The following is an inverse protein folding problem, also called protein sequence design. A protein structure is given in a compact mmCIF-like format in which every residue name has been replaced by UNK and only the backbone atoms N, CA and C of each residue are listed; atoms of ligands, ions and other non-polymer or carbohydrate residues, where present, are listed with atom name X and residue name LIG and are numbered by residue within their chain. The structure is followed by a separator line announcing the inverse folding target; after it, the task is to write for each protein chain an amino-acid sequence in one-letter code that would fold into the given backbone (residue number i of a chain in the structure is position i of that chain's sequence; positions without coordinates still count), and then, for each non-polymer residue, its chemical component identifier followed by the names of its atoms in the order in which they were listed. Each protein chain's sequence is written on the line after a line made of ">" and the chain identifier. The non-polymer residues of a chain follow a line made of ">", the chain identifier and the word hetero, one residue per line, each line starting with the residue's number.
data_IF_005304531035
#
_entry.id   IF_005304531035
#
_cell.length_a   1.000
_cell.length_b   1.000
_cell.length_c   1.000
_cell.angle_alpha   90.00
_cell.angle_beta   90.00
_cell.angle_gamma   90.00
#
_symmetry.space_group_name_H-M   'P 1'
#
loop_
_entity.id
_entity.type
_entity.pdbx_description
1 polymer ?
#
# COMPACT_ATOMS: atom_id res chain seq x y z
N UNK A 1 -6.09 14.07 -3.97
CA UNK A 1 -6.75 14.86 -2.97
C UNK A 1 -5.81 14.13 -1.28
N UNK A 2 -5.05 15.16 -1.07
CA UNK A 2 -4.13 15.36 -0.30
C UNK A 2 -4.57 15.12 1.05
N UNK A 3 -5.67 15.29 1.66
CA UNK A 3 -6.76 15.06 2.67
C UNK A 3 -7.17 13.99 3.01
N UNK A 4 -7.64 13.22 2.12
CA UNK A 4 -7.71 11.50 2.06
C UNK A 4 -6.55 11.09 2.92
N UNK A 5 -5.32 11.02 1.79
CA UNK A 5 -4.27 10.79 2.71
C UNK A 5 -3.95 10.71 3.88
N UNK A 6 -3.52 11.95 4.37
CA UNK A 6 -3.82 12.45 5.89
C UNK A 6 -4.66 11.27 6.48
N UNK A 7 -5.70 11.48 6.26
CA UNK A 7 -6.26 10.60 7.33
C UNK A 7 -6.51 9.22 7.66
N UNK A 8 -5.80 8.52 6.20
CA UNK A 8 -5.18 7.04 6.79
C UNK A 8 -4.55 6.97 7.83
N UNK A 9 -3.36 7.75 7.51
CA UNK A 9 -2.40 8.11 8.54
C UNK A 9 -2.94 8.22 9.99
N UNK A 10 -4.20 9.23 10.06
CA UNK A 10 -4.32 9.25 11.73
C UNK A 10 -5.34 8.30 11.86
N UNK A 11 -6.10 7.70 10.92
CA UNK A 11 -6.76 6.80 11.30
C UNK A 11 -6.50 5.24 11.82
N UNK A 12 -4.89 5.18 10.99
CA UNK A 12 -4.30 4.09 11.54
C UNK A 12 -4.08 4.01 13.07
N UNK A 13 -3.05 5.45 13.39
CA UNK A 13 -2.34 5.35 14.26
C UNK A 13 -3.75 5.21 15.63
N UNK A 14 -5.03 6.21 14.97
CA UNK A 14 -6.42 6.15 15.65
C UNK A 14 -7.11 5.07 16.54
N UNK A 15 -6.51 3.75 15.72
CA UNK A 15 -7.09 2.10 15.43
C UNK A 15 -6.07 1.43 16.65
N UNK A 16 -5.14 2.15 16.42
CA UNK A 16 -3.43 1.66 17.35
C UNK A 16 -2.72 0.77 16.81
N UNK A 17 -2.61 1.24 15.27
CA UNK A 17 -1.39 0.78 14.80
C UNK A 17 -0.08 1.98 14.52
N UNK A 18 1.18 1.15 15.11
CA UNK A 18 2.60 1.76 14.20
C UNK A 18 2.49 1.91 12.86
N UNK A 19 2.67 3.19 12.51
CA UNK A 19 2.80 3.34 11.20
C UNK A 19 4.37 3.47 10.91
N UNK A 20 5.02 2.41 10.39
CA UNK A 20 6.16 2.28 10.30
C UNK A 20 6.76 2.89 8.93
N UNK A 21 6.03 2.55 7.83
CA UNK A 21 6.31 3.62 6.71
C UNK A 21 4.91 4.00 6.03
N UNK A 22 5.32 5.12 5.02
CA UNK A 22 4.35 5.24 3.72
C UNK A 22 4.72 5.40 2.66
N UNK A 23 4.15 4.99 2.31
CA UNK A 23 4.81 4.84 0.38
C UNK A 23 3.59 5.81 -0.24
N UNK A 24 3.85 6.41 -1.06
CA UNK A 24 2.93 7.37 -2.03
C UNK A 24 3.96 7.58 -3.61
N UNK A 25 3.29 7.08 -4.73
CA UNK A 25 2.98 7.13 -5.49
C UNK A 25 2.54 7.79 -7.01
N UNK A 26 2.64 8.76 -8.14
CA UNK A 26 1.65 8.57 -8.91
C UNK A 26 1.81 7.78 -10.32
N UNK A 27 1.13 6.40 -9.83
CA UNK A 27 1.25 5.50 -11.23
C UNK A 27 0.52 5.13 -11.34
N UNK A 28 -0.20 4.02 -12.35
CA UNK A 28 -1.59 3.39 -12.49
C UNK A 28 -1.72 1.80 -12.04
N UNK A 29 -2.34 1.09 -11.66
CA UNK A 29 -2.54 0.77 -10.12
C UNK A 29 -1.94 -1.13 -10.81
N UNK A 30 -1.95 -0.57 -12.50
CA UNK A 30 -2.62 -2.00 -13.57
C UNK A 30 -0.71 -1.98 -13.89
N UNK A 31 0.43 -1.39 -13.24
CA UNK A 31 1.85 -1.78 -13.53
C UNK A 31 2.26 -2.17 -12.48
N UNK A 32 2.92 -3.23 -12.31
CA UNK A 32 3.49 -4.12 -11.29
C UNK A 32 5.05 -3.05 -10.92
N UNK A 33 6.13 -2.97 -12.16
CA UNK A 33 7.26 -2.30 -11.87
C UNK A 33 7.12 -0.44 -11.25
N UNK A 34 5.80 -0.47 -10.07
CA UNK A 34 6.07 0.64 -9.43
C UNK A 34 7.00 0.83 -8.24
N UNK A 35 8.00 1.68 -8.28
CA UNK A 35 9.14 1.66 -7.42
C UNK A 35 8.50 1.66 -5.93
N UNK A 36 7.62 2.57 -5.55
CA UNK A 36 6.70 2.64 -4.18
C UNK A 36 6.19 1.32 -3.85
N UNK A 37 5.47 0.88 -5.07
CA UNK A 37 5.22 -0.74 -4.56
C UNK A 37 5.85 -1.73 -4.19
N UNK A 38 6.75 -1.94 -5.07
CA UNK A 38 7.99 -2.77 -5.26
C UNK A 38 8.80 -2.63 -3.95
N UNK A 39 9.13 -1.01 -3.25
CA UNK A 39 9.73 -1.02 -1.96
C UNK A 39 8.54 -1.17 -0.81
N UNK A 40 7.76 -1.21 -0.60
CA UNK A 40 6.54 -1.59 0.52
C UNK A 40 6.85 -2.91 0.40
N UNK A 41 6.55 -3.96 -0.99
CA UNK A 41 6.59 -5.38 -0.94
C UNK A 41 7.98 -5.79 -0.19
N UNK A 42 9.28 -5.22 -0.04
CA UNK A 42 10.35 -5.56 -0.11
C UNK A 42 10.51 -5.28 1.20
N UNK A 43 10.30 -4.42 2.10
CA UNK A 43 10.00 -3.79 3.37
C UNK A 43 8.86 -4.49 4.50
N UNK A 44 8.36 -4.91 3.77
CA UNK A 44 6.98 -5.75 4.81
C UNK A 44 7.21 -6.82 5.16
N UNK A 45 7.34 -7.11 6.42
CA UNK A 45 7.53 -8.21 7.19
C UNK A 45 6.76 -9.43 7.82
N UNK A 46 6.76 -10.48 7.95
CA UNK A 46 5.26 -11.49 8.68
C UNK A 46 4.77 -10.82 9.55
N UNK A 47 3.78 -10.87 9.27
CA UNK A 47 2.28 -9.96 10.82
C UNK A 47 2.59 -9.03 10.56
N UNK A 48 3.09 -8.03 10.06
CA UNK A 48 2.70 -6.59 9.66
C UNK A 48 1.29 -6.41 8.73
N UNK A 49 0.92 -5.66 8.54
CA UNK A 49 -0.37 -5.31 7.90
C UNK A 49 -0.35 -3.78 6.99
N UNK A 50 -0.70 -3.79 5.53
CA UNK A 50 -1.20 -2.94 4.74
C UNK A 50 -1.95 -2.32 4.98
N UNK A 51 -2.32 -0.93 5.30
CA UNK A 51 -3.53 0.02 5.11
C UNK A 51 -4.15 0.52 3.48
N UNK A 52 -4.70 0.76 3.03
CA UNK A 52 -4.69 1.52 1.70
C UNK A 52 -6.50 1.92 1.67
N UNK A 53 -6.42 2.85 0.96
CA UNK A 53 -7.76 3.54 0.89
C UNK A 53 -8.97 2.30 0.38
N UNK A 54 -8.50 1.80 -0.80
CA UNK A 54 -9.11 0.74 -1.73
C UNK A 54 -8.10 -0.09 -2.31
N UNK A 55 -8.32 -1.63 -2.72
CA UNK A 55 -7.48 -2.44 -3.15
C UNK A 55 -6.68 -1.86 -4.05
N UNK A 56 -7.41 -1.55 -4.94
CA UNK A 56 -6.96 -0.73 -6.46
C UNK A 56 -5.54 0.13 -6.06
N UNK A 57 -5.81 0.57 -5.09
CA UNK A 57 -4.42 1.40 -5.06
C UNK A 57 -3.26 0.50 -4.54
N UNK A 58 -3.29 -0.97 -3.83
CA UNK A 58 -2.41 -1.63 -3.88
C UNK A 58 -2.30 -2.33 -5.27
N UNK A 59 -2.91 -2.64 -5.92
CA UNK A 59 -2.83 -3.55 -7.27
C UNK A 59 -4.27 -3.52 -7.90
N UNK A 60 -4.08 -3.69 -9.34
CA UNK A 60 -5.00 -3.87 -10.38
C UNK A 60 -5.10 -4.98 -11.41
N UNK A 61 -4.41 -5.92 -11.04
CA UNK A 61 -3.67 -7.29 -11.68
C UNK A 61 -4.96 -7.87 -11.36
N UNK A 62 -4.79 -9.09 -11.92
CA UNK A 62 -5.04 -9.98 -11.82
C UNK A 62 -4.80 -10.50 -10.12
N UNK A 63 -5.76 -11.68 -9.66
CA UNK A 63 -4.95 -11.96 -8.59
C UNK A 63 -3.57 -13.32 -8.31
N UNK A 64 -3.84 -13.87 -9.47
CA UNK A 64 -2.81 -14.79 -9.61
C UNK A 64 -1.31 -14.02 -10.39
N UNK A 65 -1.38 -12.70 -10.77
CA UNK A 65 -0.36 -11.85 -10.82
C UNK A 65 0.30 -11.21 -9.83
N UNK A 66 -0.92 -10.59 -8.96
CA UNK A 66 -0.73 -9.77 -7.23
C UNK A 66 -0.23 -10.98 -6.65
N UNK A 67 -0.26 -12.09 -6.83
CA UNK A 67 -0.09 -12.86 -6.00
C UNK A 67 1.70 -13.31 -6.11
N UNK A 68 1.82 -13.37 -7.14
CA UNK A 68 3.80 -13.46 -7.72
C UNK A 68 4.25 -12.35 -7.48
N UNK A 69 3.91 -11.11 -6.63
CA UNK A 69 5.01 -9.96 -6.13
C UNK A 69 5.31 -10.56 -4.53
N UNK A 70 4.39 -11.29 -3.80
CA UNK A 70 4.91 -11.28 -2.39
C UNK A 70 5.77 -12.74 -2.21
#
# INVERSE_FOLDING_TARGET
>A
DLQRQEAIIGNARASGYYVAAVYREKASGARSDRPELLRMIEDLQPGEVVIAEKIDRISRLPLVEAERLV
#
